data_IF_848096898596
#
_entry.id   IF_848096898596
#
_cell.length_a   1.000
_cell.length_b   1.000
_cell.length_c   1.000
_cell.angle_alpha   90.00
_cell.angle_beta   90.00
_cell.angle_gamma   90.00
#
_symmetry.space_group_name_H-M   'P 1'
#
loop_
_entity.id
_entity.type
_entity.pdbx_description
1 polymer ?
#
# COMPACT_ATOMS: atom_id res chain seq x y z
N UNK A 1 8.00 -9.85 2.25
CA UNK A 1 7.69 -8.33 1.45
C UNK A 1 6.99 -7.75 1.86
N UNK A 2 7.30 -6.23 1.38
CA UNK A 2 7.26 -5.23 2.68
C UNK A 2 5.49 -4.98 2.72
N UNK A 3 5.07 -5.52 2.28
CA UNK A 3 3.14 -5.26 2.35
C UNK A 3 3.24 -6.29 4.07
N UNK A 4 3.49 -7.83 3.44
CA UNK A 4 3.67 -8.74 4.57
C UNK A 4 3.98 -7.92 5.84
N UNK A 5 4.94 -7.50 5.91
CA UNK A 5 5.72 -6.59 7.30
C UNK A 5 5.04 -5.72 7.79
N UNK A 6 4.14 -4.69 7.36
CA UNK A 6 3.79 -3.31 7.71
C UNK A 6 2.03 -4.17 7.74
N UNK A 7 0.97 -4.81 6.84
CA UNK A 7 -0.09 -5.19 6.82
C UNK A 7 -0.49 -6.63 7.27
N UNK A 8 0.34 -7.67 7.30
CA UNK A 8 -0.10 -8.79 7.05
C UNK A 8 0.42 -9.27 8.60
N UNK A 9 1.73 -9.14 8.71
CA UNK A 9 2.77 -9.43 10.19
C UNK A 9 2.37 -9.54 11.07
N UNK A 10 1.63 -10.62 12.22
CA UNK A 10 1.35 -10.46 13.34
C UNK A 10 0.15 -9.73 13.72
N UNK A 11 -1.02 -9.86 12.02
CA UNK A 11 -1.74 -9.20 12.44
C UNK A 11 -2.73 -9.92 12.10
N UNK A 12 -3.93 -9.98 12.76
CA UNK A 12 -5.52 -10.85 12.72
C UNK A 12 -6.31 -9.55 11.85
N UNK A 13 -7.27 -9.89 10.92
CA UNK A 13 -8.50 -8.74 10.60
C UNK A 13 -9.71 -9.93 10.94
N UNK A 14 -11.00 -9.15 11.43
CA UNK A 14 -12.29 -9.74 11.67
C UNK A 14 -12.84 -10.11 10.64
N UNK A 15 -12.91 -9.34 9.20
CA UNK A 15 -13.02 -9.07 8.00
C UNK A 15 -12.20 -9.12 6.89
N UNK A 16 -12.93 -9.65 6.02
CA UNK A 16 -11.63 -9.54 4.30
C UNK A 16 -12.12 -7.92 4.13
N UNK A 17 -12.95 -7.17 4.64
CA UNK A 17 -12.79 -5.58 4.43
C UNK A 17 -11.91 -4.94 5.06
N UNK A 18 -11.42 -5.22 6.59
CA UNK A 18 -10.59 -4.45 7.11
C UNK A 18 -9.49 -4.97 6.67
N UNK A 19 -8.64 -5.98 5.93
CA UNK A 19 -7.46 -6.54 5.25
C UNK A 19 -7.53 -5.43 4.00
N UNK A 20 -8.81 -5.72 3.29
CA UNK A 20 -8.46 -4.46 1.91
C UNK A 20 -8.39 -3.11 2.46
N UNK A 21 -8.98 -2.12 3.60
CA UNK A 21 -8.88 -1.49 3.84
C UNK A 21 -7.54 -0.74 4.19
N UNK A 22 -7.07 -1.42 5.13
CA UNK A 22 -5.45 -1.18 6.39
C UNK A 22 -5.05 -1.60 4.92
N UNK A 23 -4.66 -2.53 3.58
CA UNK A 23 -3.66 -2.69 2.11
C UNK A 23 -3.86 -1.64 1.73
N UNK A 24 -4.71 -0.72 1.51
CA UNK A 24 -5.43 0.04 0.86
C UNK A 24 -4.95 1.46 1.14
N UNK A 25 -5.20 1.85 2.62
CA UNK A 25 -4.20 2.74 3.55
C UNK A 25 -2.88 2.83 3.37
N UNK A 26 -2.19 1.12 3.41
CA UNK A 26 -0.56 1.36 3.61
C UNK A 26 -0.31 1.62 1.75
N UNK A 27 -0.63 1.23 1.19
CA UNK A 27 -0.53 1.60 -0.54
C UNK A 27 -0.52 2.95 -0.69
N UNK A 28 -1.72 3.55 -0.40
CA UNK A 28 -2.06 4.55 -0.72
C UNK A 28 -1.48 5.95 -0.27
N UNK A 29 -1.43 5.70 1.17
CA UNK A 29 -0.98 6.77 2.41
C UNK A 29 0.76 6.24 2.56
N UNK A 30 0.85 5.36 3.22
CA UNK A 30 2.36 5.09 3.73
C UNK A 30 2.96 5.02 3.12
N UNK A 31 2.69 3.80 1.86
CA UNK A 31 4.07 3.89 0.87
C UNK A 31 4.43 5.38 0.26
N UNK A 32 3.68 6.07 -0.12
CA UNK A 32 4.09 7.62 -1.26
C UNK A 32 4.81 8.20 0.13
N UNK A 33 3.99 8.22 1.51
CA UNK A 33 4.82 9.26 2.14
C UNK A 33 6.26 9.52 2.92
N UNK A 34 6.54 7.52 2.64
CA UNK A 34 7.95 7.00 3.04
C UNK A 34 8.70 6.14 2.02
N UNK A 35 8.14 6.97 0.90
CA UNK A 35 8.84 6.19 -0.75
C UNK A 35 10.50 6.26 -0.42
N UNK A 36 10.84 7.35 0.34
CA UNK A 36 12.40 7.35 -0.22
C UNK A 36 13.02 5.47 0.90
N UNK A 37 12.20 5.38 1.71
CA UNK A 37 12.55 4.42 2.91
C UNK A 37 12.28 2.86 1.97
N UNK A 38 11.07 2.68 1.49
CA UNK A 38 10.68 1.64 0.62
C UNK A 38 10.85 1.24 -0.54
N UNK A 39 11.44 2.38 -1.54
CA UNK A 39 11.79 1.84 -3.00
C UNK A 39 12.43 0.45 -2.71
N UNK A 40 13.48 0.76 -2.08
CA UNK A 40 14.19 -0.80 -2.49
C UNK A 40 14.10 -2.20 -1.80
N UNK A 41 12.93 -1.72 -1.08
CA UNK A 41 12.05 -3.10 -0.91
C UNK A 41 10.94 -3.30 -1.71
N UNK A 42 10.52 -2.72 -2.76
CA UNK A 42 9.94 -2.53 -3.70
C UNK A 42 10.28 -3.93 -5.13
N UNK A 43 9.84 -4.45 -4.64
CA UNK A 43 10.70 -5.56 -6.11
C UNK A 43 9.42 -5.47 -7.68
N UNK A 44 8.91 -5.14 -7.27
CA UNK A 44 8.26 -4.41 -8.76
C UNK A 44 7.96 -3.58 -9.10
N UNK A 45 6.90 -3.23 -10.62
CA UNK A 45 7.29 -1.76 -11.27
C UNK A 45 6.50 -0.88 -9.96
N UNK A 46 6.56 -0.87 -9.40
CA UNK A 46 5.60 -0.02 -8.34
C UNK A 46 5.66 1.26 -9.08
N UNK A 47 4.84 2.39 -9.36
CA UNK A 47 4.59 3.59 -9.85
C UNK A 47 3.91 4.36 -9.02
N UNK A 48 4.27 5.53 -8.24
CA UNK A 48 3.59 6.33 -7.43
C UNK A 48 3.18 6.84 -8.38
N UNK A 49 1.52 7.36 -8.53
CA UNK A 49 1.02 8.44 -9.66
C UNK A 49 0.27 9.02 -8.51
N UNK A 50 0.47 10.21 -8.89
CA UNK A 50 -0.19 11.72 -8.24
C UNK A 50 -1.65 11.06 -8.71
N UNK A 51 -2.53 11.49 -7.87
CA UNK A 51 -3.85 11.64 -7.54
C UNK A 51 -4.09 12.83 -8.86
N UNK A 52 -3.41 13.78 -9.44
CA UNK A 52 -3.71 14.94 -10.36
C UNK A 52 -3.58 13.79 -11.99
N UNK A 53 -3.21 12.72 -11.86
CA UNK A 53 -2.51 12.13 -13.03
C UNK A 53 -3.62 10.86 -13.59
N UNK A 54 -4.40 10.66 -12.32
CA UNK A 54 -4.97 9.38 -12.90
C UNK A 54 -6.69 9.62 -12.36
N UNK A 55 -7.49 8.98 -13.57
CA UNK A 55 -8.59 9.20 -13.53
C UNK A 55 -9.15 7.52 -12.89
N UNK A 56 -10.15 7.61 -12.02
CA UNK A 56 -11.20 6.51 -11.90
C UNK A 56 -12.51 6.85 -12.91
N UNK A 57 -12.87 5.73 -13.88
CA UNK A 57 -13.66 6.20 -14.58
C UNK A 57 -14.84 4.77 -13.59
N UNK A 58 -15.78 5.32 -13.64
CA UNK A 58 -16.63 4.73 -12.44
C UNK A 58 -17.75 4.25 -13.49
#
# INVERSE_FOLDING_TARGET
GLMHRNVAHNKCYAACGQFADATLDFLRDKVPKNWNRFRDSVTDNFRVVSPKDFRVLT
#
